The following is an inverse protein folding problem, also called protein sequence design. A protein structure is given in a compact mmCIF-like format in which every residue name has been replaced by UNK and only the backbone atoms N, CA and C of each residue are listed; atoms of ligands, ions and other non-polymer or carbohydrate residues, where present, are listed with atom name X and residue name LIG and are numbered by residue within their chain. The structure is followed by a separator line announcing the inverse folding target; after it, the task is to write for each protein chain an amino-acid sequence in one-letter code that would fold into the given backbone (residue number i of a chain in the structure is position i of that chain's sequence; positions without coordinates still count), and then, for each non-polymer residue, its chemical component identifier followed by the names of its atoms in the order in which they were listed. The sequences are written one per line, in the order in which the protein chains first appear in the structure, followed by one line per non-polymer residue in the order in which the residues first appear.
data_IF_863387219115
#
_entry.id   IF_863387219115
#
_cell.length_a   1.000
_cell.length_b   1.000
_cell.length_c   1.000
_cell.angle_alpha   90.00
_cell.angle_beta   90.00
_cell.angle_gamma   90.00
#
_symmetry.space_group_name_H-M   'P 1'
#
loop_
_entity.id
_entity.type
_entity.pdbx_description
1 polymer ?
#
# COMPACT_ATOMS: atom_id res chain seq x y z
N UNK A 1 34.25 7.06 -10.65
CA UNK A 1 34.48 5.59 -10.04
C UNK A 1 33.71 5.16 -8.61
N UNK A 2 32.87 4.22 -8.84
CA UNK A 2 32.44 3.46 -7.58
C UNK A 2 33.29 2.69 -7.00
N UNK A 3 33.82 2.87 -5.80
CA UNK A 3 34.74 2.56 -4.71
C UNK A 3 33.73 0.86 -4.55
N UNK A 4 34.23 -0.37 -5.19
CA UNK A 4 34.00 -1.38 -4.97
C UNK A 4 33.61 -1.85 -3.37
N UNK A 5 32.31 -1.95 -3.23
CA UNK A 5 32.29 -2.37 -1.91
C UNK A 5 32.68 -3.93 -1.49
N UNK A 6 33.76 -3.42 -0.35
CA UNK A 6 34.53 -5.07 -0.07
C UNK A 6 33.64 -5.99 0.28
N UNK A 7 34.04 -7.62 -0.63
CA UNK A 7 32.80 -8.18 -0.06
C UNK A 7 32.72 -9.05 1.46
N UNK A 8 33.41 -8.10 2.36
CA UNK A 8 33.34 -8.99 3.77
C UNK A 8 32.26 -7.79 4.11
N UNK A 9 32.30 -6.43 4.16
CA UNK A 9 31.32 -5.54 4.41
C UNK A 9 29.72 -5.89 3.62
N UNK A 10 30.07 -6.83 2.27
CA UNK A 10 28.96 -6.00 1.79
C UNK A 10 27.87 -8.20 2.73
N UNK A 11 29.00 -8.83 3.03
CA UNK A 11 28.33 -10.47 3.55
C UNK A 11 28.49 -9.58 5.00
N UNK A 12 28.78 -9.18 6.01
CA UNK A 12 28.64 -8.15 7.36
C UNK A 12 27.02 -7.97 7.38
N UNK A 13 26.81 -6.64 6.21
CA UNK A 13 25.40 -6.10 6.14
C UNK A 13 24.47 -7.19 5.72
N UNK A 14 24.42 -8.20 5.29
CA UNK A 14 23.72 -9.46 4.62
C UNK A 14 23.45 -10.03 6.19
N UNK A 15 24.32 -10.35 6.90
CA UNK A 15 24.12 -11.20 8.16
C UNK A 15 23.45 -10.16 9.21
N UNK A 16 23.90 -8.59 8.89
CA UNK A 16 23.22 -7.66 10.24
C UNK A 16 21.83 -7.75 9.36
N UNK A 17 21.47 -7.64 8.21
CA UNK A 17 19.91 -7.81 7.46
C UNK A 17 18.94 -9.08 8.10
N UNK A 18 19.97 -9.92 8.36
CA UNK A 18 18.81 -11.06 8.22
C UNK A 18 18.80 -11.46 9.84
N UNK A 19 19.23 -10.85 10.44
CA UNK A 19 19.14 -10.48 12.17
C UNK A 19 18.40 -9.64 12.44
N UNK A 20 18.13 -8.86 11.86
CA UNK A 20 17.35 -7.68 12.03
C UNK A 20 15.70 -7.86 11.29
N UNK A 21 15.38 -8.35 10.09
CA UNK A 21 15.08 -9.07 9.09
C UNK A 21 13.33 -10.11 10.14
N UNK A 22 14.39 -11.03 11.15
CA UNK A 22 13.94 -11.70 11.57
C UNK A 22 13.26 -11.37 12.84
N UNK A 23 13.42 -10.12 13.56
CA UNK A 23 12.30 -8.96 14.39
C UNK A 23 11.36 -8.49 14.29
N UNK A 24 11.41 -8.21 12.55
CA UNK A 24 10.34 -7.49 11.64
C UNK A 24 8.50 -8.04 12.27
N UNK A 25 7.65 -7.50 12.76
CA UNK A 25 6.50 -8.09 13.52
C UNK A 25 5.15 -7.66 12.12
N UNK A 26 5.67 -6.52 11.25
CA UNK A 26 4.94 -6.17 10.19
C UNK A 26 5.63 -6.30 9.38
N UNK A 27 4.63 -5.76 8.09
CA UNK A 27 5.28 -5.47 6.84
C UNK A 27 5.42 -4.45 6.36
N UNK A 28 5.29 -3.21 7.91
CA UNK A 28 5.52 -2.12 7.36
C UNK A 28 7.11 -1.56 8.06
N UNK A 29 7.44 -2.48 9.02
CA UNK A 29 8.48 -2.44 9.82
C UNK A 29 9.46 -3.14 8.62
N UNK A 30 9.14 -4.01 8.11
CA UNK A 30 10.08 -5.46 7.23
C UNK A 30 10.34 -3.91 5.84
N UNK A 31 9.39 -3.58 5.15
CA UNK A 31 9.71 -2.67 4.05
C UNK A 31 10.75 -1.35 4.52
N UNK A 32 10.97 -0.97 5.26
CA UNK A 32 11.87 -0.20 5.90
C UNK A 32 13.18 -0.75 6.33
N UNK A 33 13.22 -1.44 6.71
CA UNK A 33 14.07 -2.31 6.71
C UNK A 33 14.64 -2.85 5.19
N UNK A 34 14.24 -3.91 4.68
CA UNK A 34 14.54 -3.85 2.96
C UNK A 34 14.47 -2.74 2.28
N UNK A 35 14.48 -1.57 2.49
CA UNK A 35 14.75 -0.20 1.52
C UNK A 35 16.12 0.03 2.14
N UNK A 36 16.18 -0.07 3.43
CA UNK A 36 17.93 0.54 3.65
C UNK A 36 19.15 -0.39 3.79
N UNK A 37 18.47 -2.02 3.54
CA UNK A 37 19.88 -2.88 3.50
C UNK A 37 19.63 -3.17 1.43
N UNK A 38 18.51 -2.85 0.93
CA UNK A 38 18.40 -2.75 -0.62
C UNK A 38 19.51 -1.85 -0.73
N UNK A 39 19.83 -0.36 -0.89
CA UNK A 39 20.62 0.34 -1.35
C UNK A 39 22.06 0.31 -0.92
N UNK A 40 22.24 -0.29 0.07
CA UNK A 40 23.72 -0.94 0.14
C UNK A 40 23.98 -2.02 -0.96
N UNK A 41 23.13 -3.23 -0.95
CA UNK A 41 23.61 -4.63 -1.17
C UNK A 41 22.97 -4.80 -3.22
N UNK A 42 22.11 -3.91 -3.85
CA UNK A 42 21.84 -3.49 -4.90
C UNK A 42 22.90 -3.63 -6.11
N UNK A 43 23.52 -3.20 -5.71
CA UNK A 43 25.13 -3.49 -6.55
C UNK A 43 25.89 -4.73 -6.86
N UNK A 44 26.01 -5.04 -5.31
CA UNK A 44 26.70 -6.01 -5.33
C UNK A 44 26.36 -7.33 -5.62
N UNK A 45 27.54 -8.28 -5.26
CA UNK A 45 27.40 -9.77 -5.40
C UNK A 45 26.30 -10.42 -4.19
N UNK A 46 26.05 -9.74 -3.60
CA UNK A 46 25.42 -10.36 -2.34
C UNK A 46 23.41 -9.95 -2.70
N UNK A 47 22.96 -9.72 -3.66
CA UNK A 47 21.89 -9.72 -3.78
C UNK A 47 20.81 -10.20 -3.94
N UNK A 48 21.48 -11.95 -4.78
CA UNK A 48 20.31 -12.56 -4.82
C UNK A 48 20.19 -13.28 -3.41
N UNK A 49 20.91 -13.60 -2.46
CA UNK A 49 21.52 -14.10 -1.30
C UNK A 49 20.52 -12.74 -0.21
N UNK A 50 20.48 -11.87 -0.32
CA UNK A 50 19.44 -10.57 0.21
C UNK A 50 18.08 -11.30 -0.01
N UNK A 51 17.99 -10.85 -1.56
CA UNK A 51 16.54 -11.69 -1.87
C UNK A 51 15.74 -12.92 -0.97
N UNK A 52 16.87 -13.61 -1.21
CA UNK A 52 16.19 -15.21 -0.37
C UNK A 52 15.91 -15.08 1.33
N UNK A 53 16.73 -14.03 1.93
CA UNK A 53 16.57 -13.83 3.27
C UNK A 53 15.45 -13.05 3.47
N UNK A 54 14.96 -12.09 2.57
CA UNK A 54 14.28 -11.24 2.56
C UNK A 54 12.95 -12.08 2.70
N UNK A 55 12.61 -12.93 1.38
CA UNK A 55 11.54 -14.05 1.43
C UNK A 55 11.23 -14.92 2.67
N UNK A 56 12.81 -15.21 3.12
CA UNK A 56 12.21 -16.51 4.25
C UNK A 56 11.88 -15.30 5.71
N UNK A 57 12.62 -14.23 5.60
CA UNK A 57 11.57 -12.99 7.15
C UNK A 57 11.19 -13.06 6.96
N UNK A 58 10.28 -12.64 5.85
CA UNK A 58 8.40 -12.39 5.16
C UNK A 58 7.75 -13.78 5.86
N UNK A 59 8.19 -15.09 5.45
CA UNK A 59 7.49 -16.04 5.14
C UNK A 59 7.24 -16.49 6.84
N UNK A 60 8.41 -16.39 7.72
CA UNK A 60 8.39 -16.69 8.64
C UNK A 60 7.84 -15.84 9.70
N UNK A 61 7.71 -14.18 9.60
CA UNK A 61 7.27 -13.42 10.34
C UNK A 61 6.15 -12.89 10.26
N UNK A 62 6.08 -12.67 8.97
CA UNK A 62 5.32 -11.25 8.40
C UNK A 62 3.93 -12.07 8.27
N UNK A 63 2.66 -11.67 8.67
CA UNK A 63 1.21 -12.38 8.45
C UNK A 63 0.36 -11.13 7.97
N UNK A 64 -0.52 -11.77 7.19
CA UNK A 64 -1.67 -10.38 6.86
C UNK A 64 -2.12 -9.90 7.81
N UNK A 65 -2.14 -8.73 8.13
CA UNK A 65 -3.19 -8.32 9.49
C UNK A 65 -4.87 -8.16 8.87
N UNK A 66 -5.02 -8.85 7.79
CA UNK A 66 -6.89 -8.61 7.93
C UNK A 66 -6.61 -10.84 7.57
N UNK A 67 -6.17 -11.71 7.71
CA UNK A 67 -6.37 -12.66 7.56
C UNK A 67 -5.60 -13.82 7.78
N UNK A 68 -4.60 -13.46 8.56
CA UNK A 68 -3.23 -13.90 9.07
C UNK A 68 -2.57 -15.01 8.37
N UNK A 69 -3.37 -14.25 6.67
CA UNK A 69 -2.32 -15.57 5.75
C UNK A 69 -1.24 -15.45 5.50
N UNK A 70 -0.42 -16.11 4.90
CA UNK A 70 1.18 -15.77 4.84
C UNK A 70 1.17 -15.17 3.14
N UNK A 71 2.57 -14.34 3.21
CA UNK A 71 2.23 -12.98 2.22
C UNK A 71 3.50 -14.51 0.91
N UNK A 72 3.19 -14.36 -0.26
CA UNK A 72 3.69 -14.90 -1.41
C UNK A 72 5.10 -13.86 -1.49
N UNK A 73 5.91 -13.57 -1.17
CA UNK A 73 7.47 -12.53 -1.59
C UNK A 73 7.25 -12.39 -3.31
N UNK A 74 7.90 -11.58 -3.96
CA UNK A 74 8.13 -11.14 -5.62
C UNK A 74 9.03 -10.08 -5.18
N UNK A 75 10.26 -10.60 -6.21
CA UNK A 75 11.07 -8.85 -6.89
C UNK A 75 11.17 -9.09 -8.08
N UNK A 76 10.68 -8.12 -8.93
CA UNK A 76 11.51 -7.56 -10.42
C UNK A 76 12.37 -6.42 -10.33
N UNK A 77 13.04 -6.35 -11.65
CA UNK A 77 13.31 -4.92 -11.82
C UNK A 77 12.97 -4.21 -12.84
N UNK A 78 12.18 -2.82 -13.11
CA UNK A 78 11.91 -2.42 -13.72
C UNK A 78 13.20 -0.97 -14.11
N UNK A 79 12.64 -0.88 -15.71
CA UNK A 79 13.39 0.44 -15.97
C UNK A 79 12.51 1.88 -15.61
N UNK A 80 12.84 2.74 -15.05
CA UNK A 80 12.33 3.92 -14.57
C UNK A 80 12.85 5.44 -15.20
N UNK A 81 12.88 4.93 -16.61
CA UNK A 81 13.40 5.99 -17.18
C UNK A 81 15.09 5.47 -17.99
N UNK A 82 16.21 6.00 -17.44
CA UNK A 82 17.35 5.48 -17.73
C UNK A 82 17.93 4.80 -16.46
N UNK A 83 16.79 4.77 -15.44
CA UNK A 83 18.02 3.68 -13.69
C UNK A 83 16.91 2.44 -14.19
N UNK A 84 18.07 1.46 -13.27
CA UNK A 84 17.18 0.46 -13.34
C UNK A 84 16.09 0.47 -11.81
N UNK A 85 15.39 0.20 -11.29
CA UNK A 85 14.10 0.48 -10.26
C UNK A 85 13.98 -1.12 -10.01
N UNK A 86 14.32 -1.51 -8.92
CA UNK A 86 13.75 -2.48 -7.66
C UNK A 86 12.76 -2.51 -7.18
N UNK A 87 11.94 -4.00 -7.79
CA UNK A 87 10.56 -3.31 -7.02
C UNK A 87 10.11 -4.59 -6.45
N UNK A 88 9.92 -4.64 -4.84
CA UNK A 88 9.05 -5.92 -4.11
C UNK A 88 7.60 -5.91 -4.01
N UNK A 89 7.13 -6.34 -4.21
CA UNK A 89 5.80 -7.43 -3.52
C UNK A 89 5.32 -8.14 -2.63
N UNK A 90 4.62 -7.96 -1.85
CA UNK A 90 3.73 -9.03 -1.04
C UNK A 90 2.78 -9.26 -1.31
N UNK A 91 2.29 -10.50 -1.98
CA UNK A 91 0.62 -10.53 -1.96
C UNK A 91 0.35 -11.85 -0.80
N UNK A 92 -0.61 -11.23 -0.21
CA UNK A 92 -1.55 -12.93 0.55
C UNK A 92 -2.24 -13.26 -0.16
N UNK A 93 -1.94 -14.77 -0.06
CA UNK A 93 -2.20 -15.50 -0.93
C UNK A 93 -3.81 -15.91 -0.78
N UNK A 94 -4.13 -15.71 0.96
CA UNK A 94 -5.89 -16.06 0.90
C UNK A 94 -6.91 -15.25 0.61
N UNK A 95 -6.62 -13.90 0.89
CA UNK A 95 -7.21 -12.93 0.42
C UNK A 95 -7.20 -11.80 -0.88
N UNK A 96 -5.96 -12.12 -1.36
CA UNK A 96 -5.58 -11.51 -2.65
C UNK A 96 -5.10 -10.15 -2.01
N UNK A 97 -5.60 -9.72 -0.74
CA UNK A 97 -4.07 -8.69 -0.58
C UNK A 97 -3.17 -8.18 -0.69
N UNK A 98 -2.48 -7.34 -1.58
CA UNK A 98 -1.07 -6.72 -1.79
C UNK A 98 -0.45 -5.50 -1.44
N UNK A 99 1.10 -5.45 -0.97
CA UNK A 99 1.87 -4.53 -0.56
C UNK A 99 3.01 -4.69 -1.95
N UNK A 100 3.05 -3.34 -2.28
CA UNK A 100 4.24 -3.10 -3.24
C UNK A 100 5.15 -1.99 -2.37
N UNK A 101 6.75 -2.10 -3.05
CA UNK A 101 7.33 -1.16 -2.27
C UNK A 101 8.24 -1.25 -3.89
N UNK A 102 8.12 0.01 -4.03
CA UNK A 102 9.37 -0.01 -5.72
C UNK A 102 10.25 1.25 -4.51
N UNK A 103 11.82 0.85 -5.21
CA UNK A 103 12.98 1.67 -4.65
C UNK A 103 12.82 3.20 -4.89
N UNK A 104 12.10 3.71 -5.81
CA UNK A 104 11.78 4.53 -5.49
C UNK A 104 10.76 5.72 -5.11
N UNK A 105 10.35 4.91 -4.43
CA UNK A 105 9.27 5.44 -3.38
C UNK A 105 8.98 5.53 -2.22
N UNK A 106 8.57 6.26 -1.71
CA UNK A 106 9.08 6.52 0.00
C UNK A 106 7.69 6.05 0.71
N UNK A 107 6.70 5.41 0.41
CA UNK A 107 5.48 4.47 0.83
C UNK A 107 5.46 3.46 -0.20
N UNK A 108 4.69 2.54 1.10
CA UNK A 108 4.13 1.28 0.62
C UNK A 108 2.87 1.26 -0.25
N UNK A 109 2.60 1.28 -1.00
CA UNK A 109 1.43 1.16 -1.99
C UNK A 109 1.02 -0.29 -2.01
N UNK A 110 -0.50 -0.18 -1.39
CA UNK A 110 -1.41 -1.29 -1.00
C UNK A 110 -2.79 -1.08 -1.90
N UNK A 111 -2.64 -2.66 -2.47
CA UNK A 111 -4.14 -3.08 -2.92
C UNK A 111 -4.68 -3.93 -1.75
N UNK A 112 -5.81 -3.43 -1.41
CA UNK A 112 -6.85 -4.21 -0.64
C UNK A 112 -8.14 -4.40 -1.32
N UNK A 113 -8.64 -5.68 -1.67
CA UNK A 113 -9.15 -6.56 -2.08
C UNK A 113 -10.85 -6.10 -2.07
N UNK A 114 -10.71 -6.27 -0.79
CA UNK A 114 -12.27 -6.35 0.19
C UNK A 114 -12.21 -4.97 0.64
N UNK A 115 -11.63 -3.58 0.41
CA UNK A 115 -11.55 -2.42 0.13
C UNK A 115 -12.75 -1.90 -0.83
N UNK A 116 -11.89 -2.35 -2.24
CA UNK A 116 -11.82 -2.34 -3.50
C UNK A 116 -13.93 -2.99 -3.67
N UNK A 117 -13.86 -4.30 -3.33
CA UNK A 117 -15.08 -4.97 -3.15
C UNK A 117 -16.54 -4.14 -2.58
N UNK A 118 -15.70 -3.64 -1.05
CA UNK A 118 -16.98 -2.70 -0.59
C UNK A 118 -17.54 -1.50 -1.47
N UNK A 119 -16.47 -0.60 -2.18
CA UNK A 119 -16.45 0.39 -2.68
C UNK A 119 -17.57 -0.13 -3.67
N UNK A 120 -17.31 -1.27 -4.94
CA UNK A 120 -18.31 -1.41 -6.00
C UNK A 120 -19.71 -1.98 -5.15
N UNK A 121 -19.50 -2.25 -3.94
CA UNK A 121 -20.86 -2.69 -3.46
C UNK A 121 -21.86 -1.45 -3.25
N UNK A 122 -20.91 -0.49 -2.55
CA UNK A 122 -21.88 0.86 -2.33
C UNK A 122 -21.76 1.53 -3.74
N UNK A 123 -21.23 1.26 -4.36
CA UNK A 123 -21.70 2.35 -5.62
C UNK A 123 -23.37 1.68 -6.37
N UNK A 124 -23.10 0.52 -6.88
CA UNK A 124 -24.38 -0.08 -6.92
C UNK A 124 -25.28 0.31 -6.54
N UNK A 125 -25.28 0.82 -4.96
CA UNK A 125 -26.70 1.31 -3.95
C UNK A 125 -26.72 2.76 -4.05
N UNK A 126 -26.19 3.18 -4.44
CA UNK A 126 -26.02 5.11 -5.14
C UNK A 126 -26.59 5.86 -5.33
N UNK A 127 -27.86 6.37 -5.33
CA UNK A 127 -28.55 6.68 -5.92
C UNK A 127 -28.58 8.45 -5.98
N UNK A 128 -28.37 9.00 -4.61
CA UNK A 128 -27.96 10.11 -3.87
C UNK A 128 -26.46 10.90 -3.86
N UNK A 129 -25.67 9.67 -3.98
CA UNK A 129 -24.04 10.23 -3.49
C UNK A 129 -23.32 9.15 -4.67
N UNK A 130 -22.31 9.48 -5.36
CA UNK A 130 -21.94 9.18 -6.18
C UNK A 130 -20.30 8.69 -4.96
N UNK A 131 -20.28 7.18 -5.51
CA UNK A 131 -18.60 6.87 -4.82
C UNK A 131 -17.33 6.29 -5.91
N UNK A 132 -16.86 6.45 -5.88
CA UNK A 132 -15.41 6.60 -6.79
C UNK A 132 -14.14 6.38 -5.92
N UNK A 133 -13.16 5.29 -6.31
CA UNK A 133 -11.69 4.68 -5.60
C UNK A 133 -10.91 5.03 -7.05
N UNK A 134 -9.56 5.25 -6.38
CA UNK A 134 -8.44 5.54 -7.30
C UNK A 134 -7.24 5.44 -6.36
N UNK A 135 -6.04 5.52 -6.92
CA UNK A 135 -4.79 5.36 -6.42
C UNK A 135 -3.98 7.05 -6.64
N UNK A 136 -4.57 8.29 -5.93
CA UNK A 136 -4.17 9.18 -5.87
C UNK A 136 -3.51 9.97 -4.97
N UNK A 137 -3.34 11.09 -5.47
CA UNK A 137 -2.75 11.97 -4.17
C UNK A 137 -3.03 13.13 -2.97
N UNK A 138 -4.60 12.20 -2.85
CA UNK A 138 -5.28 12.91 -2.03
C UNK A 138 -4.63 12.75 -0.61
N UNK A 139 -4.33 14.29 0.15
CA UNK A 139 -3.97 13.89 1.36
C UNK A 139 -4.97 12.95 2.66
N UNK A 140 -5.88 13.18 1.98
CA UNK A 140 -7.42 12.43 3.52
C UNK A 140 -7.27 10.50 2.84
N UNK A 141 -7.66 9.92 3.41
CA UNK A 141 -8.07 8.62 3.15
C UNK A 141 -9.54 8.93 2.03
N UNK A 142 -10.60 9.42 2.35
CA UNK A 142 -11.81 10.09 1.63
C UNK A 142 -12.08 11.48 1.64
N UNK A 143 -12.87 11.82 0.77
CA UNK A 143 -13.34 13.62 0.37
C UNK A 143 -14.29 13.71 0.23
N UNK A 144 -15.28 13.80 0.54
CA UNK A 144 -16.78 14.65 0.33
C UNK A 144 -16.39 15.57 -0.84
N UNK A 145 -16.75 15.15 -2.31
CA UNK A 145 -16.63 16.47 -3.13
C UNK A 145 -17.79 16.52 -4.13
N UNK A 146 -18.12 17.49 -5.23
CA UNK A 146 -18.80 17.37 -6.07
C UNK A 146 -18.31 16.78 -7.24
N UNK A 147 -19.02 16.27 -7.77
CA UNK A 147 -18.95 15.69 -9.29
C UNK A 147 -19.67 16.80 -10.20
N UNK A 148 -19.11 17.54 -10.92
CA UNK A 148 -19.67 19.16 -11.91
C UNK A 148 -19.97 17.80 -13.28
N UNK A 149 -19.45 17.26 -13.68
CA UNK A 149 -20.18 16.40 -14.60
C UNK A 149 -21.46 15.46 -14.72
N UNK A 150 -21.28 15.10 -13.65
CA UNK A 150 -22.90 14.49 -12.93
C UNK A 150 -23.57 14.90 -11.51
N UNK A 151 -23.36 16.27 -11.52
CA UNK A 151 -24.41 17.14 -10.97
C UNK A 151 -24.22 16.52 -9.93
N UNK A 152 -23.40 15.85 -9.23
CA UNK A 152 -24.16 15.01 -7.80
C UNK A 152 -22.76 15.39 -6.79
N UNK A 153 -23.18 14.70 -5.80
CA UNK A 153 -22.02 14.91 -4.76
C UNK A 153 -21.39 13.41 -5.10
N UNK A 154 -19.81 13.26 -5.07
CA UNK A 154 -18.95 12.03 -4.72
C UNK A 154 -18.38 11.86 -3.83
N UNK A 155 -18.10 10.63 -3.16
CA UNK A 155 -17.14 10.24 -1.97
C UNK A 155 -16.32 9.78 -2.74
N UNK A 156 -14.82 9.98 -2.97
CA UNK A 156 -13.81 9.48 -3.24
C UNK A 156 -13.17 8.94 -2.45
N UNK A 157 -12.27 7.94 -2.62
CA UNK A 157 -11.74 7.22 -1.90
C UNK A 157 -10.39 6.75 -2.40
N UNK A 158 -9.43 7.30 -1.46
CA UNK A 158 -7.76 7.07 -1.57
C UNK A 158 -7.43 5.76 -1.36
N UNK A 159 -7.31 4.70 -2.58
CA UNK A 159 -6.95 3.11 -2.05
C UNK A 159 -5.49 3.30 -1.48
N UNK A 160 -4.70 4.00 -1.58
CA UNK A 160 -2.97 3.87 -1.59
C UNK A 160 -3.41 4.13 0.12
N UNK A 161 -4.74 4.73 1.12
CA UNK A 161 -4.61 5.04 2.25
C UNK A 161 -5.57 4.49 3.34
N UNK A 162 -6.67 3.67 2.54
CA UNK A 162 -7.64 2.83 3.20
C UNK A 162 -6.97 1.57 2.87
N UNK A 163 -7.23 1.14 4.46
CA UNK A 163 -6.92 -0.30 4.68
C UNK A 163 -7.80 -1.01 5.07
N UNK A 164 -8.98 -0.70 5.66
CA UNK A 164 -10.25 -1.13 6.08
C UNK A 164 -11.23 -1.36 5.14
N UNK A 165 -12.01 -2.09 4.85
CA UNK A 165 -13.05 -2.17 3.95
C UNK A 165 -14.02 -1.56 4.74
N UNK A 166 -14.29 -1.97 6.25
CA UNK A 166 -15.33 -1.12 7.06
C UNK A 166 -15.29 0.42 7.47
N UNK A 167 -13.86 1.27 6.68
CA UNK A 167 -13.56 2.16 7.15
C UNK A 167 -14.40 2.67 5.90
N UNK A 168 -14.47 2.36 4.62
CA UNK A 168 -15.72 2.64 3.44
C UNK A 168 -16.43 2.95 3.86
N UNK A 169 -17.69 1.87 4.90
CA UNK A 169 -18.66 2.39 5.31
C UNK A 169 -18.47 3.49 6.39
N UNK A 170 -18.08 3.37 7.14
CA UNK A 170 -18.03 4.11 7.69
C UNK A 170 -18.12 6.15 6.93
N UNK A 171 -17.07 6.04 6.02
CA UNK A 171 -17.13 7.16 4.92
C UNK A 171 -18.44 7.39 4.41
N UNK A 172 -18.72 6.14 4.13
CA UNK A 172 -19.71 6.30 3.29
C UNK A 172 -21.23 7.67 4.13
N UNK A 173 -20.97 6.28 5.38
CA UNK A 173 -22.27 6.96 6.10
C UNK A 173 -22.10 8.54 6.73
N UNK A 174 -20.76 8.24 7.12
CA UNK A 174 -20.77 10.03 7.49
C UNK A 174 -20.95 11.07 6.20
N UNK A 175 -20.58 10.79 5.23
CA UNK A 175 -21.15 11.80 4.05
C UNK A 175 -22.21 11.66 3.81
N UNK A 176 -23.23 10.83 3.90
CA UNK A 176 -24.71 10.55 3.59
C UNK A 176 -25.22 11.46 4.42
N UNK A 177 -24.78 11.22 6.01
CA UNK A 177 -25.19 12.43 6.93
C UNK A 177 -24.75 13.65 7.12
N UNK A 178 -23.33 14.06 6.33
CA UNK A 178 -23.39 15.53 5.79
C UNK A 178 -23.95 16.48 4.70
N UNK A 179 -24.25 15.58 3.41
CA UNK A 179 -25.10 15.48 2.49
C UNK A 179 -26.78 16.15 3.34
N UNK A 180 -27.47 15.15 4.27
CA UNK A 180 -28.37 15.45 4.41
C UNK A 180 -29.00 16.83 5.32
N UNK A 181 -27.52 16.79 6.33
CA UNK A 181 -27.34 17.90 6.80
C UNK A 181 -27.26 19.53 5.97
N UNK A 182 -26.51 19.62 4.61
CA UNK A 182 -26.26 20.73 3.69
C UNK A 182 -28.17 20.50 3.11
N UNK A 183 -28.32 19.53 2.93
CA UNK A 183 -30.08 19.59 2.44
C UNK A 183 -31.14 20.55 3.49
N UNK A 184 -31.02 19.99 4.34
CA UNK A 184 -31.92 20.69 5.51
C UNK A 184 -31.59 21.92 6.17
N UNK A 185 -30.00 22.31 5.81
CA UNK A 185 -30.09 24.12 6.24
C UNK A 185 -30.04 25.08 4.77
N UNK A 186 -29.75 24.54 3.29
CA UNK A 186 -30.18 24.81 2.62
C UNK A 186 -31.94 24.81 2.51
N UNK A 187 -32.89 24.06 2.54
CA UNK A 187 -34.34 24.36 3.15
C UNK A 187 -34.51 25.98 4.05
N UNK A 188 -34.27 25.61 5.15
CA UNK A 188 -34.05 26.66 6.21
C UNK A 188 -33.38 28.29 5.93
N UNK A 189 -32.66 28.52 4.56
CA UNK A 189 -32.31 29.70 4.00
C UNK A 189 -32.96 29.98 3.17
N UNK A 190 -34.41 28.97 2.81
CA UNK A 190 -35.04 29.65 1.58
C UNK A 190 -36.51 30.21 1.88
#
# INVERSE_FOLDING_TARGET
MMTEWPREAAEACLAEFRKSARQSADAASFFVLYKLYLSKLKETPCLDRFLVAAEAAIRENVRCPHCRGEYAFRYWTSLAGDELEHTIELICRPCGDFLTLAESRDAVASFNSRVVRRVYHLERRGAELLIEAGYGDLPAKASLMWDAARKAPKLWINLNRVRDADEVSLFWNRARKELRRRRQLAERLR
#
